data_IF_680296748586
#
_entry.id   IF_680296748586
#
_cell.length_a   1.000
_cell.length_b   1.000
_cell.length_c   1.000
_cell.angle_alpha   90.00
_cell.angle_beta   90.00
_cell.angle_gamma   90.00
#
_symmetry.space_group_name_H-M   'P 1'
#
loop_
_entity.id
_entity.type
_entity.pdbx_description
1 polymer ?
#
# COMPACT_ATOMS: atom_id res chain seq x y z
N UNK A 1 -19.40 -14.65 -10.35
CA UNK A 1 -18.21 -14.09 -9.85
C UNK A 1 -18.29 -12.64 -10.11
N UNK A 2 -18.19 -11.80 -9.74
CA UNK A 2 -17.87 -10.46 -10.08
C UNK A 2 -16.48 -10.26 -10.57
N UNK A 3 -16.31 -10.40 -11.78
CA UNK A 3 -15.12 -10.18 -12.41
C UNK A 3 -14.89 -8.63 -12.17
N UNK A 4 -14.17 -7.90 -11.43
CA UNK A 4 -13.71 -6.56 -11.24
C UNK A 4 -13.07 -6.67 -12.29
N UNK A 5 -13.54 -6.43 -13.19
CA UNK A 5 -12.75 -5.74 -14.47
C UNK A 5 -11.63 -5.33 -13.86
N UNK A 6 -10.06 -5.65 -14.85
CA UNK A 6 -9.15 -4.59 -15.24
C UNK A 6 -9.77 -3.19 -14.74
N UNK A 7 -9.29 -2.79 -13.64
CA UNK A 7 -9.38 -1.45 -12.70
C UNK A 7 -9.71 -0.51 -13.84
N UNK A 8 -10.95 -0.05 -14.34
CA UNK A 8 -11.25 1.67 -15.35
C UNK A 8 -10.69 2.97 -14.49
N UNK A 9 -9.79 2.75 -14.65
CA UNK A 9 -9.01 3.84 -14.06
C UNK A 9 -9.39 5.14 -15.25
N UNK A 10 -9.51 5.98 -14.77
CA UNK A 10 -9.77 7.21 -15.65
C UNK A 10 -9.22 8.19 -15.84
N UNK A 11 -8.84 9.10 -16.74
CA UNK A 11 -7.72 9.72 -17.17
C UNK A 11 -7.52 10.81 -15.92
N UNK A 12 -8.43 11.10 -15.16
CA UNK A 12 -8.48 12.08 -14.02
C UNK A 12 -7.41 10.91 -12.87
N UNK A 13 -7.75 10.10 -13.01
CA UNK A 13 -7.31 8.91 -11.76
C UNK A 13 -5.82 8.57 -12.30
N UNK A 14 -5.98 8.41 -13.38
CA UNK A 14 -4.35 8.12 -13.62
C UNK A 14 -3.44 9.25 -13.63
N UNK A 15 -4.31 10.72 -14.02
CA UNK A 15 -3.18 12.14 -13.47
C UNK A 15 -2.75 11.99 -12.28
N UNK A 16 -3.88 11.89 -11.61
CA UNK A 16 -3.21 11.59 -9.70
C UNK A 16 -2.38 10.81 -9.42
N UNK A 17 -2.81 9.62 -9.97
CA UNK A 17 -1.60 8.70 -9.41
C UNK A 17 -0.30 8.62 -9.46
N UNK A 18 -0.02 9.03 -11.19
CA UNK A 18 1.26 9.61 -11.52
C UNK A 18 2.30 10.59 -10.82
N UNK A 19 1.19 11.67 -10.27
CA UNK A 19 1.83 12.59 -9.40
C UNK A 19 1.97 12.03 -8.12
N UNK A 20 1.10 11.14 -7.64
CA UNK A 20 1.48 10.55 -6.15
C UNK A 20 2.23 9.00 -6.40
N UNK A 21 2.69 8.91 -7.48
CA UNK A 21 3.74 7.83 -7.79
C UNK A 21 5.50 8.11 -7.53
N UNK A 22 5.39 10.00 -8.15
CA UNK A 22 6.50 10.46 -7.80
C UNK A 22 6.72 10.81 -6.65
N UNK A 23 5.81 11.08 -5.55
CA UNK A 23 5.51 11.88 -4.41
C UNK A 23 6.07 10.76 -3.66
N UNK A 24 5.43 9.19 -3.90
CA UNK A 24 5.96 8.10 -2.63
C UNK A 24 7.00 7.59 -3.40
N UNK A 25 7.93 7.43 -4.67
CA UNK A 25 9.05 7.28 -4.82
C UNK A 25 10.10 8.12 -4.43
N UNK A 26 9.83 9.40 -4.53
CA UNK A 26 10.73 10.46 -3.42
C UNK A 26 10.70 10.15 -1.92
N UNK A 27 9.66 9.89 -1.56
CA UNK A 27 9.46 10.12 -0.24
C UNK A 27 9.35 8.30 0.51
N UNK A 28 9.89 7.26 0.13
CA UNK A 28 8.87 5.92 0.37
C UNK A 28 9.59 5.40 1.47
N UNK A 29 10.81 5.86 1.95
CA UNK A 29 11.27 5.73 3.60
C UNK A 29 9.98 6.56 4.12
N UNK A 30 9.78 7.28 4.32
CA UNK A 30 9.04 8.55 5.45
C UNK A 30 7.66 8.13 5.30
N UNK A 31 7.27 7.71 3.99
CA UNK A 31 5.55 7.62 4.03
C UNK A 31 5.45 5.88 4.72
N UNK A 32 6.13 5.14 4.14
CA UNK A 32 6.39 4.10 4.35
C UNK A 32 6.58 3.79 5.87
N UNK A 33 7.76 4.18 6.78
CA UNK A 33 7.45 4.10 7.72
C UNK A 33 6.54 5.01 9.02
N UNK A 34 5.83 5.70 8.53
CA UNK A 34 4.63 5.97 8.85
C UNK A 34 3.58 5.74 8.50
N UNK A 35 3.16 5.02 8.18
CA UNK A 35 1.96 3.84 7.80
C UNK A 35 2.44 2.56 8.59
N UNK A 36 3.73 2.23 8.57
CA UNK A 36 3.42 0.87 9.14
C UNK A 36 3.18 1.14 10.47
N UNK A 37 4.16 2.37 11.23
CA UNK A 37 3.97 2.74 12.84
C UNK A 37 2.84 3.31 13.18
N UNK A 38 1.96 4.18 11.87
CA UNK A 38 0.24 3.84 12.60
C UNK A 38 0.11 2.63 12.41
N UNK A 39 -0.16 1.94 11.20
CA UNK A 39 -1.03 0.60 11.54
C UNK A 39 -0.45 -0.21 12.82
N UNK A 40 0.83 -0.61 12.89
CA UNK A 40 1.23 -1.11 14.03
C UNK A 40 0.63 -0.34 15.65
N UNK A 41 0.51 0.92 15.50
CA UNK A 41 -0.59 1.58 16.64
C UNK A 41 -2.28 1.30 16.75
N UNK A 42 -2.87 1.66 15.66
CA UNK A 42 -4.07 1.25 15.30
C UNK A 42 -4.08 -0.03 15.60
N UNK A 43 -3.95 -0.89 14.44
CA UNK A 43 -4.08 -2.30 14.50
C UNK A 43 -2.89 -2.99 15.13
N UNK A 44 -2.66 -3.39 16.96
CA UNK A 44 -1.54 -4.16 17.52
C UNK A 44 -1.38 -5.14 16.93
N UNK A 45 -2.54 -5.65 16.79
CA UNK A 45 -2.16 -7.04 16.46
C UNK A 45 -1.31 -7.65 15.07
N UNK A 46 -0.95 -6.71 14.30
CA UNK A 46 -0.34 -6.70 12.88
C UNK A 46 1.11 -7.21 13.13
N UNK A 47 1.57 -6.41 14.86
CA UNK A 47 2.56 -6.74 14.84
C UNK A 47 3.08 -8.04 14.83
N UNK A 48 2.29 -8.89 15.12
CA UNK A 48 2.45 -10.67 15.24
C UNK A 48 3.07 -11.40 13.98
N UNK A 49 3.44 -10.44 12.77
CA UNK A 49 3.70 -10.94 11.95
C UNK A 49 5.35 -10.35 11.91
N UNK A 50 5.50 -9.66 12.38
CA UNK A 50 7.08 -8.70 12.37
C UNK A 50 7.65 -9.06 13.87
N UNK A 51 8.17 -10.48 14.20
CA UNK A 51 8.82 -10.99 15.78
C UNK A 51 9.80 -10.36 15.98
N UNK A 52 10.33 -10.30 14.83
CA UNK A 52 12.45 -9.81 14.97
C UNK A 52 12.40 -8.55 15.09
N UNK A 53 11.20 -7.63 15.00
CA UNK A 53 11.22 -6.14 15.24
C UNK A 53 11.37 -5.37 16.93
N UNK A 54 11.98 -5.18 17.10
CA UNK A 54 12.22 -4.41 18.42
C UNK A 54 11.65 -3.30 19.02
N UNK A 55 11.54 -2.33 17.70
CA UNK A 55 11.29 -1.08 17.82
C UNK A 55 10.03 -0.78 16.34
N UNK A 56 8.87 -0.36 16.49
CA UNK A 56 8.10 -0.13 15.47
C UNK A 56 7.22 1.10 15.88
N UNK A 57 8.25 1.66 16.17
CA UNK A 57 7.91 3.87 15.63
C UNK A 57 8.48 3.87 14.31
N UNK A 58 8.04 5.06 13.57
CA UNK A 58 8.63 5.29 12.17
C UNK A 58 10.00 5.78 12.46
N UNK A 59 10.63 5.79 13.70
CA UNK A 59 12.00 6.42 13.68
C UNK A 59 12.93 5.02 13.49
N UNK A 60 12.54 3.82 13.70
CA UNK A 60 13.01 2.56 13.55
C UNK A 60 13.66 2.00 12.38
N UNK A 61 14.85 1.77 12.22
CA UNK A 61 15.67 1.28 11.43
C UNK A 61 15.08 0.34 10.31
N UNK A 62 14.11 -0.28 10.99
CA UNK A 62 13.65 -2.32 10.52
C UNK A 62 12.60 -1.48 9.71
N UNK A 63 11.37 -0.55 10.40
CA UNK A 63 10.01 0.19 9.94
C UNK A 63 10.66 0.73 8.81
N UNK A 64 11.66 1.98 8.65
CA UNK A 64 12.58 2.87 7.57
C UNK A 64 12.38 1.56 6.06
N UNK A 65 13.19 0.47 6.58
CA UNK A 65 13.66 -0.39 5.45
C UNK A 65 12.40 -0.85 4.51
N UNK A 66 11.40 -1.61 5.72
CA UNK A 66 10.05 -2.57 5.54
C UNK A 66 9.47 -1.28 4.26
N UNK A 67 9.01 0.22 5.24
CA UNK A 67 8.10 1.02 4.52
C UNK A 67 8.36 1.26 3.11
N UNK A 68 9.61 1.44 2.91
CA UNK A 68 10.81 1.88 1.77
C UNK A 68 10.28 0.99 0.78
N UNK A 69 10.36 -0.56 0.97
CA UNK A 69 10.50 -1.94 -0.25
C UNK A 69 8.38 -1.83 -0.40
N UNK A 70 7.27 -1.19 0.36
CA UNK A 70 6.28 -1.29 0.57
C UNK A 70 5.85 -0.26 -0.33
N UNK A 71 6.09 0.52 0.02
CA UNK A 71 6.06 2.15 -0.95
C UNK A 71 6.65 2.38 -2.39
N UNK A 72 8.23 1.93 -2.24
CA UNK A 72 8.22 1.35 -3.54
C UNK A 72 7.66 -0.03 -4.79
N UNK A 73 6.76 -0.09 -3.88
CA UNK A 73 6.30 -1.71 -4.81
C UNK A 73 4.94 -0.68 -5.14
N UNK A 74 4.73 -0.02 -4.25
CA UNK A 74 2.78 0.31 -4.94
C UNK A 74 3.48 1.68 -5.78
N UNK A 75 4.64 2.71 -5.69
CA UNK A 75 4.52 3.52 -6.84
C UNK A 75 5.02 3.04 -8.23
N UNK A 76 5.44 1.55 -7.94
CA UNK A 76 5.52 0.51 -9.42
C UNK A 76 4.74 0.38 -9.60
N UNK A 77 3.31 0.18 -8.71
CA UNK A 77 1.79 -0.57 -9.44
C UNK A 77 1.68 0.41 -9.65
N UNK A 78 1.84 1.65 -9.54
CA UNK A 78 0.79 2.64 -10.59
C UNK A 78 1.63 2.78 -12.13
N UNK A 79 2.79 2.00 -12.43
CA UNK A 79 2.87 1.77 -13.67
C UNK A 79 2.32 1.01 -14.56
N UNK A 80 1.59 0.02 -13.54
CA UNK A 80 1.04 -1.29 -14.06
C UNK A 80 -0.37 -1.04 -13.93
N UNK A 81 -1.23 -0.04 -13.98
CA UNK A 81 -2.70 0.22 -13.22
C UNK A 81 -3.57 -1.12 -14.28
N UNK A 82 -3.25 -0.91 -15.79
CA UNK A 82 -3.79 -1.98 -16.33
C UNK A 82 -3.43 -3.39 -16.20
N UNK A 83 -2.70 -4.10 -15.90
CA UNK A 83 -1.84 -5.11 -15.09
C UNK A 83 -2.02 -5.55 -13.99
N UNK A 84 -2.10 -5.03 -13.21
CA UNK A 84 -2.07 -4.95 -11.60
C UNK A 84 -1.95 -6.59 -10.99
N UNK A 85 -2.54 -7.22 -11.96
CA UNK A 85 -2.62 -9.50 -11.30
C UNK A 85 -1.36 -9.66 -11.92
N UNK A 86 -0.93 -9.42 -12.70
CA UNK A 86 0.00 -10.32 -13.13
C UNK A 86 1.08 -9.18 -12.95
N UNK A 87 1.84 -8.02 -12.26
CA UNK A 87 2.46 -7.42 -11.61
C UNK A 87 2.71 -7.63 -10.30
N UNK A 88 1.13 -7.49 -9.56
CA UNK A 88 1.42 -8.00 -7.78
C UNK A 88 1.19 -9.68 -8.09
N UNK A 89 2.17 -10.07 -8.79
CA UNK A 89 1.65 -11.64 -8.81
C UNK A 89 2.61 -12.39 -7.75
N UNK A 90 3.82 -12.16 -8.21
CA UNK A 90 4.93 -12.68 -6.90
C UNK A 90 4.53 -12.37 -5.90
N UNK A 91 4.03 -11.17 -5.05
CA UNK A 91 4.05 -10.66 -4.07
C UNK A 91 2.66 -11.09 -3.27
N UNK A 92 1.89 -10.94 -4.21
CA UNK A 92 0.13 -11.81 -3.84
C UNK A 92 1.05 -13.35 -3.12
N UNK A 93 1.60 -13.87 -4.15
CA UNK A 93 2.27 -15.30 -3.92
C UNK A 93 3.20 -15.12 -2.15
N UNK A 94 3.74 -14.64 -2.20
CA UNK A 94 4.79 -14.29 -0.99
C UNK A 94 3.52 -14.44 0.14
N UNK A 95 2.91 -12.82 -0.14
CA UNK A 95 1.98 -12.78 1.30
C UNK A 95 0.80 -13.94 1.95
N UNK A 96 0.09 -14.36 0.62
CA UNK A 96 -0.73 -15.53 1.56
C UNK A 96 0.02 -16.69 0.87
N UNK A 97 0.50 -17.18 0.47
CA UNK A 97 0.95 -18.84 0.68
C UNK A 97 1.82 -18.82 1.38
N UNK A 98 3.13 -17.79 1.33
CA UNK A 98 4.73 -17.96 2.43
C UNK A 98 4.45 -17.41 3.57
N UNK A 99 4.18 -16.33 3.85
CA UNK A 99 3.73 -15.32 4.85
C UNK A 99 2.46 -15.44 5.81
N UNK A 100 1.53 -16.08 4.76
CA UNK A 100 0.28 -16.17 5.48
C UNK A 100 -0.74 -15.31 6.08
N UNK A 101 -0.35 -13.68 5.80
CA UNK A 101 -0.72 -12.11 6.22
C UNK A 101 -2.31 -12.29 6.12
N UNK A 102 -2.82 -12.03 7.39
CA UNK A 102 -4.16 -11.84 7.42
C UNK A 102 -4.62 -11.03 5.77
N UNK A 103 -5.35 -11.41 4.81
CA UNK A 103 -5.47 -10.30 4.13
C UNK A 103 -6.15 -8.56 4.47
N UNK A 104 -7.08 -8.80 5.65
CA UNK A 104 -7.31 -7.60 5.86
C UNK A 104 -6.50 -6.49 6.59
N UNK A 105 -5.40 -7.00 6.88
CA UNK A 105 -3.85 -6.13 7.27
C UNK A 105 -4.03 -5.26 6.16
N UNK A 106 -4.23 -5.68 4.78
CA UNK A 106 -3.59 -5.04 3.56
C UNK A 106 -4.52 -3.77 3.71
N UNK A 107 -5.83 -3.73 3.78
CA UNK A 107 -6.68 -2.69 4.08
C UNK A 107 -6.60 -1.69 4.95
N UNK A 108 -5.84 -2.58 5.74
CA UNK A 108 -4.91 -1.70 7.47
C UNK A 108 -3.96 -0.72 7.26
N UNK A 109 -3.07 -1.52 6.39
CA UNK A 109 -2.23 -0.61 6.26
C UNK A 109 -2.48 0.62 4.68
N UNK A 110 -3.32 -0.17 4.10
CA UNK A 110 -3.85 1.10 2.90
C UNK A 110 -4.72 2.66 3.49
N UNK A 111 -5.67 2.49 5.01
CA UNK A 111 -5.93 3.35 5.67
C UNK A 111 -4.68 4.26 6.20
N UNK A 112 -3.57 3.28 6.49
CA UNK A 112 -3.00 4.08 7.36
C UNK A 112 -1.90 4.94 6.14
N UNK A 113 -1.76 4.50 5.34
CA UNK A 113 -0.93 5.17 4.35
C UNK A 113 -1.77 6.76 3.84
N UNK A 114 -3.12 6.71 3.59
CA UNK A 114 -3.81 7.65 2.95
C UNK A 114 -3.88 8.27 4.44
N UNK A 115 -3.98 8.12 4.91
CA UNK A 115 -3.54 9.71 6.66
C UNK A 115 -2.10 9.95 6.56
N UNK A 116 -1.42 8.85 5.98
CA UNK A 116 0.04 9.85 6.07
C UNK A 116 -0.01 10.70 5.12
N UNK A 117 -0.34 10.42 4.08
CA UNK A 117 -0.32 10.86 2.86
C UNK A 117 -0.85 12.38 2.97
N UNK A 118 -2.04 12.19 3.37
CA UNK A 118 -3.01 13.73 3.93
C UNK A 118 -2.89 14.55 4.77
N UNK A 119 -2.03 13.85 5.65
CA UNK A 119 -1.40 14.87 6.71
C UNK A 119 -0.29 15.58 6.65
N UNK A 120 0.58 15.36 5.64
CA UNK A 120 1.75 15.50 4.80
C UNK A 120 2.00 16.37 3.66
N UNK A 121 0.74 16.12 2.62
CA UNK A 121 0.84 16.78 0.97
C UNK A 121 0.14 18.08 1.23
N UNK A 122 0.63 19.05 0.92
CA UNK A 122 0.02 20.48 0.88
C UNK A 122 -1.23 20.38 0.11
N UNK A 123 -1.38 20.03 -0.83
CA UNK A 123 -2.13 19.74 -1.70
C UNK A 123 -2.70 17.85 -1.59
N UNK A 124 -4.04 17.49 -1.35
CA UNK A 124 -4.46 16.78 -1.13
C UNK A 124 -6.27 16.18 -1.88
N UNK A 125 -6.66 16.69 -2.79
CA UNK A 125 -7.74 17.01 -3.26
C UNK A 125 -8.38 15.75 -2.88
N UNK A 126 -10.04 16.39 -2.89
CA UNK A 126 -10.95 14.74 -3.09
C UNK A 126 -10.18 14.11 -4.24
N UNK A 127 -9.61 14.24 -5.50
CA UNK A 127 -9.71 13.77 -6.58
C UNK A 127 -8.39 12.72 -6.24
N UNK A 128 -8.01 13.33 -5.49
CA UNK A 128 -6.40 12.35 -5.42
C UNK A 128 -6.90 11.75 -4.76
N UNK A 129 -7.78 11.74 -3.38
CA UNK A 129 -7.99 10.91 -2.07
C UNK A 129 -8.47 9.39 -3.24
N UNK A 130 -9.93 9.86 -3.45
CA UNK A 130 -10.76 8.93 -4.45
C UNK A 130 -10.01 8.05 -5.57
N UNK A 131 -8.67 8.40 -6.09
CA UNK A 131 -8.45 7.64 -6.65
C UNK A 131 -7.08 6.95 -6.38
N UNK A 132 -6.46 7.36 -5.23
CA UNK A 132 -5.84 6.92 -3.94
C UNK A 132 -6.71 5.33 -3.51
N UNK A 133 -7.47 5.74 -3.14
CA UNK A 133 -8.50 5.15 -2.51
C UNK A 133 -9.13 3.41 -3.38
N UNK A 134 -9.20 4.18 -4.82
CA UNK A 134 -9.63 3.09 -5.43
C UNK A 134 -8.01 2.34 -5.94
N UNK A 135 -7.05 2.57 -6.06
CA UNK A 135 -5.93 1.60 -6.29
C UNK A 135 -5.56 1.09 -5.47
N UNK A 136 -5.53 1.35 -3.86
CA UNK A 136 -5.21 0.62 -2.91
C UNK A 136 -6.31 -0.09 -2.76
N UNK A 137 -7.35 -0.11 -3.14
CA UNK A 137 -8.57 -0.88 -3.00
C UNK A 137 -8.57 -2.61 -4.19
N UNK A 138 -8.04 -2.02 -5.23
CA UNK A 138 -7.18 -3.22 -6.27
C UNK A 138 -6.08 -3.63 -5.94
N UNK A 139 -4.79 -3.10 -5.07
CA UNK A 139 -4.07 -4.06 -5.08
C UNK A 139 -4.09 -4.42 -3.72
N UNK A 140 -4.89 -4.14 -2.89
CA UNK A 140 -5.52 -4.94 -1.50
C UNK A 140 -6.31 -6.83 -2.11
N UNK A 141 -6.93 -6.50 -2.96
CA UNK A 141 -7.33 -6.98 -4.03
C UNK A 141 -6.56 -8.42 -4.50
N UNK A 142 -5.87 -7.68 -5.70
CA UNK A 142 -5.11 -8.22 -6.30
C UNK A 142 -3.82 -9.31 -4.66
N UNK A 143 -3.30 -8.90 -4.23
CA UNK A 143 -2.44 -9.51 -3.06
C UNK A 143 -3.36 -10.02 -2.29
N UNK A 144 -4.94 -9.93 -2.28
CA UNK A 144 -5.91 -10.91 -1.87
C UNK A 144 -6.38 -12.19 -2.45
N UNK A 145 -5.42 -12.18 -3.95
CA UNK A 145 -6.17 -13.31 -4.78
C UNK A 145 -5.38 -14.69 -4.95
N UNK A 146 -4.77 -14.65 -3.99
CA UNK A 146 -3.57 -16.23 -3.26
C UNK A 146 -3.76 -16.48 -2.16
N UNK A 147 -4.76 -16.44 -1.28
CA UNK A 147 -5.43 -17.03 -0.42
C UNK A 147 -5.87 -17.93 -0.97
N UNK A 148 -6.07 -19.30 0.10
CA UNK A 148 -6.52 -20.38 -0.29
C UNK A 148 -7.92 -20.60 0.31
#
# INVERSE_FOLDING_TARGET
>A
STSTSTSDYSAADRAELAALSKVLAQNAEAFGAEALARMFTVYAATKSYFKDYKDFTAAAPSIKAHGAKVVTALAKACDHLDDLKTHLHKLATFHGSELKVDPANFQYLSYCLEVALAVHLTEFSPETHCALDKFLTNVCHELSSRYR
#
